data_IF_376990197902
#
_entry.id   IF_376990197902
#
_cell.length_a   1.000
_cell.length_b   1.000
_cell.length_c   1.000
_cell.angle_alpha   90.00
_cell.angle_beta   90.00
_cell.angle_gamma   90.00
#
_symmetry.space_group_name_H-M   'P 1'
#
loop_
_entity.id
_entity.type
_entity.pdbx_description
1 polymer ?
#
# COMPACT_ATOMS: atom_id res chain seq x y z
N UNK A 1 16.90 -10.71 20.44
CA UNK A 1 16.94 -11.40 19.26
C UNK A 1 16.60 -10.30 17.92
N UNK A 2 17.28 -9.50 18.07
CA UNK A 2 16.58 -8.19 16.82
C UNK A 2 17.39 -7.89 16.15
N UNK A 3 18.52 -8.40 16.01
CA UNK A 3 19.69 -7.77 15.13
C UNK A 3 19.40 -8.76 13.28
N UNK A 4 18.09 -9.48 12.92
CA UNK A 4 17.61 -10.15 11.95
C UNK A 4 17.25 -9.14 11.15
N UNK A 5 15.84 -8.91 11.64
CA UNK A 5 14.98 -8.10 11.03
C UNK A 5 15.82 -6.48 10.62
N UNK A 6 16.84 -5.83 11.73
CA UNK A 6 17.14 -4.26 11.83
C UNK A 6 18.09 -4.40 10.18
N UNK A 7 18.86 -5.77 10.07
CA UNK A 7 19.44 -6.00 9.10
C UNK A 7 19.16 -6.52 7.69
N UNK A 8 17.68 -7.09 7.94
CA UNK A 8 16.85 -7.01 6.45
C UNK A 8 16.54 -5.78 5.83
N UNK A 9 16.00 -4.91 6.87
CA UNK A 9 15.57 -3.87 6.93
C UNK A 9 16.43 -2.89 6.47
N UNK A 10 17.48 -2.61 7.02
CA UNK A 10 18.22 -2.12 5.70
C UNK A 10 19.04 -2.33 5.10
N UNK A 11 19.13 -3.35 4.67
CA UNK A 11 19.76 -4.07 3.27
C UNK A 11 18.35 -3.58 2.19
N UNK A 12 17.62 -3.76 2.63
CA UNK A 12 15.74 -3.11 1.74
C UNK A 12 15.98 -2.10 1.37
N UNK A 13 16.21 -1.14 2.69
CA UNK A 13 16.46 0.39 2.39
C UNK A 13 17.95 0.55 1.79
N UNK A 14 18.52 -0.09 1.53
CA UNK A 14 20.16 0.37 0.35
C UNK A 14 19.21 -0.49 -1.18
N UNK A 15 18.58 -1.03 -0.94
CA UNK A 15 18.19 -1.71 -2.65
C UNK A 15 19.14 -2.70 -2.71
N UNK A 16 19.53 -3.59 -1.67
CA UNK A 16 20.53 -4.75 -1.69
C UNK A 16 19.80 -6.25 -1.81
N UNK A 17 18.34 -5.85 -1.43
CA UNK A 17 17.85 -7.12 -1.07
C UNK A 17 16.26 -6.76 -2.35
N UNK A 18 15.83 -8.07 -2.83
CA UNK A 18 14.89 -7.92 -3.96
C UNK A 18 13.72 -8.08 -3.07
N UNK A 19 12.39 -6.93 -3.07
CA UNK A 19 11.50 -7.11 -2.76
C UNK A 19 10.71 -7.20 -3.52
N UNK A 20 9.60 -8.72 -3.69
CA UNK A 20 8.93 -9.51 -4.58
C UNK A 20 7.36 -9.16 -3.80
N UNK A 21 7.30 -7.75 -4.27
CA UNK A 21 6.19 -6.98 -3.90
C UNK A 21 4.07 -7.68 -4.88
N UNK A 22 5.30 -8.39 -5.88
CA UNK A 22 3.94 -9.41 -6.49
C UNK A 22 3.30 -10.00 -5.64
N UNK A 23 4.07 -10.88 -5.13
CA UNK A 23 3.68 -12.08 -4.48
C UNK A 23 3.64 -11.69 -3.10
N UNK A 24 3.91 -10.25 -2.56
CA UNK A 24 2.82 -9.50 -0.86
C UNK A 24 1.92 -9.16 -1.43
N UNK A 25 1.17 -8.96 -2.18
CA UNK A 25 -0.13 -8.20 -3.10
C UNK A 25 -0.91 -9.50 -3.36
N UNK A 26 -0.60 -10.66 -3.97
CA UNK A 26 -1.26 -11.38 -4.62
C UNK A 26 -1.30 -10.85 -6.10
N UNK A 27 -0.63 -10.28 -6.57
CA UNK A 27 -0.32 -9.99 -7.87
C UNK A 27 0.94 -10.19 -8.80
N UNK A 28 1.06 -11.57 -8.79
CA UNK A 28 2.44 -12.17 -9.49
C UNK A 28 2.53 -11.62 -10.92
N UNK A 29 1.85 -11.35 -11.74
CA UNK A 29 2.57 -10.47 -13.24
C UNK A 29 2.38 -9.12 -13.05
N UNK A 30 1.98 -7.87 -12.43
CA UNK A 30 2.18 -6.69 -12.44
C UNK A 30 3.81 -6.23 -12.07
N UNK A 31 4.32 -5.33 -12.49
CA UNK A 31 5.58 -4.87 -12.43
C UNK A 31 5.65 -4.13 -11.14
N UNK A 32 6.40 -3.45 -10.34
CA UNK A 32 6.88 -2.47 -9.31
C UNK A 32 5.83 -1.12 -9.56
N UNK A 33 5.88 -0.80 -10.28
CA UNK A 33 4.80 0.62 -10.69
C UNK A 33 3.78 0.24 -10.87
N UNK A 34 2.81 -0.85 -11.89
CA UNK A 34 1.40 -0.99 -11.20
C UNK A 34 0.83 -1.56 -10.24
N UNK A 35 2.59 -2.79 -8.95
CA UNK A 35 2.16 -2.60 -8.01
C UNK A 35 1.64 -1.27 -6.90
N UNK A 36 2.62 -0.26 -7.15
CA UNK A 36 2.76 0.93 -6.68
C UNK A 36 0.79 1.97 -6.88
N UNK A 37 0.90 2.07 -8.04
CA UNK A 37 -0.60 2.42 -8.02
C UNK A 37 -1.60 1.49 -7.62
N UNK A 38 -1.84 0.38 -7.38
CA UNK A 38 -2.79 -0.62 -7.15
C UNK A 38 -2.91 -0.37 -5.67
N UNK A 39 -1.84 -0.78 -4.79
CA UNK A 39 -1.39 -0.47 -3.40
C UNK A 39 -1.81 0.90 -2.75
N UNK A 40 -1.32 2.43 -3.53
CA UNK A 40 -1.45 3.42 -3.01
C UNK A 40 -3.04 3.42 -3.38
N UNK A 41 -4.13 3.10 -4.31
CA UNK A 41 -5.43 3.14 -4.66
C UNK A 41 -5.87 2.90 -3.56
N UNK A 42 -5.64 1.25 -2.83
CA UNK A 42 -5.86 0.47 -1.88
C UNK A 42 -5.71 1.54 -0.54
N UNK A 43 -4.63 2.21 -0.16
CA UNK A 43 -4.47 2.20 0.77
C UNK A 43 -5.27 3.78 1.12
N UNK A 44 -5.63 4.57 -0.17
CA UNK A 44 -6.32 5.68 -0.47
C UNK A 44 -7.84 5.28 -0.01
N UNK A 45 -8.30 4.40 -0.82
CA UNK A 45 -9.40 3.78 0.01
C UNK A 45 -9.94 3.55 1.26
N UNK A 46 -9.08 2.55 1.51
CA UNK A 46 -9.16 2.14 3.29
C UNK A 46 -9.13 3.47 4.00
N UNK A 47 -8.39 4.12 4.02
CA UNK A 47 -8.16 5.47 4.70
C UNK A 47 -9.67 6.56 4.78
N UNK A 48 -10.02 6.57 3.79
CA UNK A 48 -11.69 6.67 3.28
C UNK A 48 -11.91 6.12 4.41
N UNK A 49 -12.00 4.80 4.04
CA UNK A 49 -13.31 3.76 4.94
C UNK A 49 -13.01 3.97 6.86
N UNK A 50 -12.01 4.09 6.98
CA UNK A 50 -11.83 4.25 8.38
C UNK A 50 -11.72 5.50 8.73
N UNK A 51 -11.94 6.97 8.40
CA UNK A 51 -12.29 7.81 8.72
C UNK A 51 -10.71 8.80 8.55
N UNK A 52 -9.89 8.40 8.21
CA UNK A 52 -8.47 9.18 7.70
C UNK A 52 -8.19 9.90 6.19
N UNK A 53 -9.28 10.70 6.32
CA UNK A 53 -9.64 11.82 5.05
C UNK A 53 -7.98 12.30 4.70
N UNK A 54 -7.65 13.09 5.62
CA UNK A 54 -6.12 13.73 5.76
C UNK A 54 -5.10 12.62 4.81
N UNK A 55 -5.34 11.52 5.33
CA UNK A 55 -3.96 10.44 4.87
C UNK A 55 -4.62 9.95 3.61
N UNK A 56 -5.96 9.76 3.31
CA UNK A 56 -6.40 9.23 1.67
C UNK A 56 -5.48 10.88 1.43
N UNK A 57 -5.93 12.21 1.24
CA UNK A 57 -5.12 13.47 0.61
C UNK A 57 -4.32 12.93 0.35
N UNK A 58 -3.09 12.74 1.62
CA UNK A 58 -2.15 13.01 1.07
C UNK A 58 -1.26 11.49 0.10
N UNK A 59 -1.84 10.29 0.05
CA UNK A 59 -2.00 9.33 -0.45
C UNK A 59 -2.26 9.56 -2.07
N UNK A 60 -3.15 10.17 -2.45
CA UNK A 60 -4.03 10.69 -3.42
C UNK A 60 -2.73 11.59 -4.12
N UNK A 61 -2.33 12.94 -3.09
CA UNK A 61 -1.24 13.74 -3.78
C UNK A 61 0.10 13.01 -4.45
N UNK A 62 0.60 11.66 -3.33
CA UNK A 62 1.56 11.26 -3.46
C UNK A 62 0.97 10.10 -5.13
N UNK A 63 0.14 9.98 -5.49
CA UNK A 63 -0.10 9.62 -6.96
C UNK A 63 -0.37 10.29 -7.71
N UNK A 64 -0.81 11.56 -7.53
CA UNK A 64 -0.77 11.93 -8.66
C UNK A 64 0.52 12.39 -9.00
N UNK A 65 1.75 12.97 -7.96
CA UNK A 65 2.55 13.22 -7.98
C UNK A 65 3.75 11.96 -9.19
N UNK A 66 3.24 10.84 -9.09
CA UNK A 66 3.92 9.29 -9.09
C UNK A 66 3.55 9.43 -11.06
N UNK A 67 2.25 9.04 -11.35
CA UNK A 67 1.41 9.08 -12.13
C UNK A 67 1.01 9.98 -13.10
N UNK A 68 1.01 10.87 -12.58
CA UNK A 68 0.26 12.35 -12.95
C UNK A 68 -1.38 12.33 -12.37
N UNK A 69 -1.87 13.16 -13.02
CA UNK A 69 -3.05 13.43 -12.24
C UNK A 69 -4.50 12.43 -13.36
N UNK A 70 -4.56 12.63 -14.52
CA UNK A 70 -5.07 11.75 -15.15
C UNK A 70 -5.31 10.02 -15.08
N UNK A 71 -4.20 9.64 -14.73
CA UNK A 71 -3.63 8.39 -14.56
C UNK A 71 -4.39 7.82 -13.32
N UNK A 72 -3.90 8.95 -12.05
CA UNK A 72 -3.96 8.32 -10.74
C UNK A 72 -5.56 8.44 -10.98
N UNK A 73 -6.54 9.52 -11.28
CA UNK A 73 -7.93 9.51 -11.22
C UNK A 73 -8.53 8.36 -12.67
N UNK A 74 -7.61 7.77 -12.76
CA UNK A 74 -8.39 6.72 -13.74
C UNK A 74 -8.11 5.41 -12.74
N UNK A 75 -7.24 5.35 -11.85
CA UNK A 75 -7.21 4.36 -10.80
C UNK A 75 -8.49 4.34 -9.83
N UNK A 76 -8.51 5.64 -9.31
CA UNK A 76 -9.67 6.38 -8.22
C UNK A 76 -11.10 5.99 -9.03
N UNK A 77 -11.60 6.46 -10.36
CA UNK A 77 -12.75 5.93 -11.00
C UNK A 77 -12.98 4.27 -11.36
N UNK A 78 -11.49 3.32 -11.53
CA UNK A 78 -11.65 1.99 -11.32
C UNK A 78 -12.00 1.49 -10.38
N UNK A 79 -11.38 1.81 -8.87
CA UNK A 79 -12.31 2.10 -7.63
C UNK A 79 -13.23 2.14 -7.16
N UNK A 80 -13.97 2.87 -7.58
CA UNK A 80 -14.87 3.28 -7.06
C UNK A 80 -15.86 2.41 -7.70
N UNK A 81 -15.78 2.05 -9.37
CA UNK A 81 -17.02 1.85 -10.43
C UNK A 81 -16.69 0.47 -9.48
N UNK A 82 -15.98 -0.52 -9.53
CA UNK A 82 -16.01 -2.08 -8.37
C UNK A 82 -16.57 -1.88 -7.51
N UNK A 83 -15.36 -0.98 -6.20
CA UNK A 83 -15.56 -1.27 -5.11
C UNK A 83 -16.68 -0.55 -4.21
N UNK A 84 -17.34 0.85 -4.88
CA UNK A 84 -18.63 1.82 -4.45
C UNK A 84 -19.13 1.92 -5.52
N UNK A 85 -19.63 0.73 -6.55
CA UNK A 85 -20.95 0.64 -7.00
C UNK A 85 -21.04 1.97 -7.87
N UNK A 86 -20.00 2.22 -8.13
CA UNK A 86 -20.00 3.77 -9.23
C UNK A 86 -20.49 5.09 -8.42
N UNK A 87 -20.27 4.64 -7.18
CA UNK A 87 -20.51 6.20 -7.18
C UNK A 87 -19.34 7.35 -6.54
N UNK A 88 -20.07 8.44 -6.92
CA UNK A 88 -18.97 9.38 -7.20
C UNK A 88 -18.11 9.52 -6.02
N UNK A 89 -17.05 10.14 -6.45
CA UNK A 89 -15.71 10.10 -5.52
C UNK A 89 -16.22 11.12 -4.20
N UNK A 90 -16.82 12.23 -4.53
CA UNK A 90 -17.06 13.37 -3.54
C UNK A 90 -17.97 12.30 -2.72
N UNK A 91 -18.88 11.81 -2.83
CA UNK A 91 -19.92 10.97 -2.10
C UNK A 91 -18.92 9.70 -1.00
N UNK A 92 -17.72 9.71 -1.49
CA UNK A 92 -17.24 8.84 -0.66
C UNK A 92 -16.34 9.30 0.05
N UNK A 93 -15.42 10.77 -0.42
CA UNK A 93 -14.60 11.33 0.22
C UNK A 93 -15.16 12.05 1.24
N UNK A 94 -16.87 12.21 1.02
CA UNK A 94 -17.50 12.78 2.37
C UNK A 94 -17.76 11.58 3.19
N UNK A 95 -17.43 10.27 2.96
CA UNK A 95 -17.73 9.33 3.84
C UNK A 95 -19.21 8.68 3.90
N UNK A 96 -19.76 8.85 3.21
CA UNK A 96 -21.52 8.77 2.96
C UNK A 96 -21.14 7.34 2.07
N UNK A 97 -20.22 6.76 1.78
CA UNK A 97 -20.21 5.32 1.10
C UNK A 97 -18.56 4.88 1.80
N UNK A 98 -18.84 3.22 1.57
CA UNK A 98 -17.27 2.68 1.91
C UNK A 98 -17.20 2.11 0.17
N UNK A 99 -15.90 1.87 0.20
CA UNK A 99 -15.48 1.13 -0.84
C UNK A 99 -15.20 -0.33 -0.31
N UNK A 100 -15.30 -1.25 -1.30
CA UNK A 100 -14.68 -2.33 -1.24
C UNK A 100 -13.73 -3.08 -1.89
N UNK A 101 -12.43 -3.16 -0.74
CA UNK A 101 -10.96 -3.18 -1.22
C UNK A 101 -10.83 -4.06 -2.50
N UNK A 102 -11.90 -5.62 -1.71
CA UNK A 102 -11.33 -6.56 -2.61
C UNK A 102 -11.69 -6.93 -3.83
N UNK A 103 -13.23 -5.74 -4.17
CA UNK A 103 -13.09 -5.97 -5.76
C UNK A 103 -12.60 -5.32 -6.79
N UNK A 104 -11.31 -4.71 -6.32
CA UNK A 104 -10.51 -3.88 -7.18
C UNK A 104 -9.09 -5.01 -7.63
N UNK A 105 -8.93 -5.00 -6.00
CA UNK A 105 -7.75 -5.39 -5.65
C UNK A 105 -7.46 -7.11 -5.26
N UNK A 106 -8.57 -7.78 -5.31
CA UNK A 106 -8.75 -9.06 -5.68
C UNK A 106 -8.49 -9.74 -4.42
N UNK A 107 -8.62 -11.00 -3.99
CA UNK A 107 -8.52 -11.69 -2.60
C UNK A 107 -7.37 -11.32 -1.50
N UNK A 108 -7.87 -10.68 -0.65
CA UNK A 108 -6.47 -10.19 0.61
C UNK A 108 -6.24 -11.60 1.68
N UNK A 109 -5.90 -12.45 1.67
CA UNK A 109 -5.59 -13.59 2.81
C UNK A 109 -5.07 -13.04 3.83
N UNK A 110 -6.20 -13.82 4.78
CA UNK A 110 -5.77 -13.43 6.03
C UNK A 110 -5.69 -12.10 6.71
N UNK A 111 -6.44 -11.25 5.91
CA UNK A 111 -6.45 -9.67 6.04
C UNK A 111 -8.29 -9.83 6.81
N UNK A 112 -8.43 -9.64 7.74
CA UNK A 112 -9.83 -9.49 8.22
C UNK A 112 -10.37 -8.28 8.94
N UNK A 113 -9.55 -6.88 9.44
CA UNK A 113 -9.78 -6.09 9.41
C UNK A 113 -9.21 -4.92 8.39
N UNK A 114 -9.86 -3.76 8.63
CA UNK A 114 -9.39 -2.21 7.78
C UNK A 114 -8.37 -1.97 8.60
N UNK A 115 -8.03 -2.23 9.14
CA UNK A 115 -6.58 -1.74 9.75
C UNK A 115 -5.41 -2.50 9.43
N UNK A 116 -5.83 -3.56 9.36
CA UNK A 116 -4.52 -4.81 8.58
C UNK A 116 -4.37 -4.90 7.20
N UNK A 117 -5.94 -4.30 6.35
CA UNK A 117 -5.82 -3.77 5.13
C UNK A 117 -5.15 -2.70 4.82
N UNK A 118 -5.45 -1.54 5.30
CA UNK A 118 -4.51 0.02 5.64
C UNK A 118 -2.77 -0.59 5.75
N UNK A 119 -2.73 -1.19 6.66
CA UNK A 119 -1.42 -1.79 6.77
C UNK A 119 -0.81 -2.45 6.16
N UNK A 120 -1.31 -3.40 5.10
CA UNK A 120 -0.49 -4.01 4.08
C UNK A 120 -0.33 -2.86 2.95
N UNK A 121 -1.12 -2.74 2.51
CA UNK A 121 -1.17 -1.62 1.53
C UNK A 121 -0.22 -0.57 1.55
N UNK A 122 -0.09 0.24 2.88
CA UNK A 122 1.46 1.11 2.97
C UNK A 122 2.50 -0.28 2.82
N UNK A 123 2.99 -0.81 3.50
CA UNK A 123 3.90 -1.75 3.72
C UNK A 123 4.14 -2.35 2.00
N UNK A 124 3.17 -2.04 0.90
CA UNK A 124 3.17 -2.53 -0.51
C UNK A 124 3.46 -1.31 -1.12
N UNK A 125 3.24 0.05 -0.77
CA UNK A 125 3.59 1.39 -0.80
C UNK A 125 5.03 1.22 -1.00
N UNK A 126 4.92 1.16 0.51
CA UNK A 126 7.08 1.31 0.87
C UNK A 126 7.76 -0.11 0.06
N UNK A 127 7.35 -0.45 -0.32
CA UNK A 127 8.19 -1.96 -0.95
C UNK A 127 8.65 -1.76 -2.43
N UNK A 128 7.13 -1.19 -2.79
CA UNK A 128 7.01 -0.83 -4.23
C UNK A 128 8.05 0.61 -4.74
N UNK A 129 8.26 1.54 -3.64
CA UNK A 129 8.93 2.41 -3.72
C UNK A 129 10.10 2.30 -3.31
N UNK A 130 10.60 1.53 -2.59
CA UNK A 130 12.41 0.88 -2.79
C UNK A 130 12.70 0.38 -3.76
N UNK A 131 11.69 -0.78 -4.51
CA UNK A 131 12.17 -1.47 -5.78
C UNK A 131 11.86 0.06 -7.05
N UNK A 132 11.78 1.12 -6.98
CA UNK A 132 11.87 1.99 -7.82
C UNK A 132 12.69 3.17 -7.70
N UNK A 133 13.69 2.62 -6.84
CA UNK A 133 14.56 3.86 -5.42
C UNK A 133 14.34 5.05 -5.58
N UNK A 134 12.98 4.80 -5.03
CA UNK A 134 12.38 6.06 -4.32
C UNK A 134 12.17 6.51 -3.07
N UNK A 135 13.21 6.41 -1.97
CA UNK A 135 14.13 6.41 -0.78
C UNK A 135 13.44 7.57 -0.42
N UNK A 136 13.17 8.33 -0.55
CA UNK A 136 12.75 9.77 0.00
C UNK A 136 11.54 9.79 0.20
N UNK A 137 10.65 8.97 -0.77
CA UNK A 137 8.70 8.83 -0.41
C UNK A 137 8.97 7.48 0.03
N UNK A 138 9.17 6.64 -0.25
CA UNK A 138 9.97 5.17 0.50
C UNK A 138 9.47 5.72 2.15
N UNK A 139 10.63 6.46 2.69
CA UNK A 139 10.50 7.10 4.08
C UNK A 139 9.35 7.86 4.50
N UNK A 140 8.59 8.61 4.12
CA UNK A 140 7.57 9.21 4.33
C UNK A 140 6.54 8.46 4.75
N UNK A 141 6.20 7.02 3.94
CA UNK A 141 5.21 6.17 3.88
C UNK A 141 5.67 5.38 5.20
N UNK A 142 7.03 5.21 5.16
CA UNK A 142 7.31 4.33 6.68
C UNK A 142 6.92 5.42 7.93
N UNK A 143 7.24 6.40 7.80
CA UNK A 143 7.19 7.14 9.60
C UNK A 143 5.79 7.27 9.15
N UNK A 144 4.66 7.71 8.20
CA UNK A 144 3.12 7.11 7.95
C UNK A 144 3.14 6.42 8.65
N UNK A 145 3.19 5.18 8.31
CA UNK A 145 2.71 3.89 9.06
C UNK A 145 3.70 3.75 10.16
N UNK A 146 4.54 3.99 10.60
CA UNK A 146 5.31 3.84 12.02
C UNK A 146 3.94 4.24 12.75
N UNK A 147 4.00 5.50 12.47
CA UNK A 147 2.97 6.56 13.08
C UNK A 147 1.40 5.65 13.39
N UNK A 148 0.73 5.03 12.49
CA UNK A 148 -0.59 4.67 12.68
C UNK A 148 -0.34 3.52 13.31
N UNK A 149 0.72 2.66 13.09
CA UNK A 149 0.05 1.34 13.53
C UNK A 149 0.83 1.07 14.86
N UNK A 150 2.16 1.75 15.05
CA UNK A 150 3.66 1.50 15.78
C UNK A 150 4.76 1.10 15.32
N UNK A 151 5.64 1.21 15.29
CA UNK A 151 6.88 0.97 15.14
C UNK A 151 6.67 -0.76 14.92
N UNK A 152 6.73 -1.53 15.75
CA UNK A 152 6.66 -2.91 16.14
C UNK A 152 5.57 -3.38 15.21
N UNK A 153 4.55 -3.43 15.28
CA UNK A 153 3.37 -3.64 13.88
C UNK A 153 4.03 -3.17 12.37
N UNK A 154 4.58 -2.40 12.61
CA UNK A 154 4.96 -2.07 10.94
C UNK A 154 6.66 -2.91 10.52
N UNK A 155 7.20 -2.53 11.21
CA UNK A 155 8.48 -4.09 11.09
C UNK A 155 7.78 -5.28 10.89
N UNK A 156 6.83 -5.68 11.60
CA UNK A 156 6.86 -6.95 11.50
C UNK A 156 6.28 -6.87 10.25
N UNK A 157 5.06 -6.59 9.65
CA UNK A 157 4.10 -6.67 7.90
C UNK A 157 5.16 -6.49 7.44
N UNK A 158 7.10 -5.33 7.50
CA UNK A 158 7.38 -5.15 6.93
C UNK A 158 8.25 -6.91 6.42
N UNK A 159 9.29 -7.73 7.59
CA UNK A 159 9.53 -8.86 7.77
C UNK A 159 8.89 -9.87 6.91
N UNK A 160 7.33 -9.98 7.15
CA UNK A 160 6.29 -10.86 6.54
C UNK A 160 6.65 -10.63 5.12
N UNK A 161 6.63 -9.52 4.59
CA UNK A 161 7.25 -9.04 3.08
C UNK A 161 8.36 -9.91 2.41
N UNK A 162 8.95 -9.19 3.38
CA UNK A 162 10.51 -9.85 3.14
C UNK A 162 10.86 -11.16 3.11
N UNK A 163 9.74 -11.91 4.07
CA UNK A 163 10.41 -13.63 4.47
C UNK A 163 9.02 -14.33 3.37
N UNK A 164 8.16 -14.04 2.66
CA UNK A 164 7.84 -14.56 1.52
C UNK A 164 8.51 -15.07 0.76
N UNK A 165 9.69 -14.34 0.76
CA UNK A 165 11.44 -14.72 -0.11
C UNK A 165 12.00 -15.21 -0.18
N UNK A 166 12.19 -15.73 1.08
CA UNK A 166 13.45 -16.70 1.92
C UNK A 166 13.28 -17.64 1.71
N UNK A 167 12.06 -18.14 1.68
CA UNK A 167 11.43 -19.79 2.17
C UNK A 167 11.13 -20.13 -0.02
N UNK A 168 11.49 -19.12 -0.80
CA UNK A 168 11.19 -20.07 -2.24
C UNK A 168 12.82 -20.32 -2.85
N UNK A 169 13.99 -20.34 -2.25
CA UNK A 169 15.30 -20.66 -2.41
C UNK A 169 15.87 -21.78 -1.91
#
# INVERSE_FOLDING_TARGET
MTSSVENKLSLARAGLVPIDISAFLGNHIADSRCILKLALTGAWAVSLNTGRKGDATKLEALGIRFFGEAEFEKAINKALALGAKGKKAEIVKAGFAKIDIQAFMGDQDGIQTAKEMLRKMLVGVWGALVNLPKMGEAQKVEDLGAWIFGEESWNETVDDMLTEFAETT
#
